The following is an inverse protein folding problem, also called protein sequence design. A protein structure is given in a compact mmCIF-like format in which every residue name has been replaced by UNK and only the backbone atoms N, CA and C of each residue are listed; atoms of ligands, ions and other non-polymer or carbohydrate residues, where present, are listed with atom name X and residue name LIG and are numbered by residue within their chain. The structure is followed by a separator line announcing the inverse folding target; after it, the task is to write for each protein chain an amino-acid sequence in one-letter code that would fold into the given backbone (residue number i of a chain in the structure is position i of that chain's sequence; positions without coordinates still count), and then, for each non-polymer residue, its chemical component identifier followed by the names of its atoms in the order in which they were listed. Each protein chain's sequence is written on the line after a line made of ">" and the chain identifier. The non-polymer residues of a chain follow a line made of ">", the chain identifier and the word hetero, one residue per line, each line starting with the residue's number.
data_IF_732642049325
#
_entry.id   IF_732642049325
#
_cell.length_a   1.000
_cell.length_b   1.000
_cell.length_c   1.000
_cell.angle_alpha   90.00
_cell.angle_beta   90.00
_cell.angle_gamma   90.00
#
_symmetry.space_group_name_H-M   'P 1'
#
loop_
_entity.id
_entity.type
_entity.pdbx_description
1 polymer ?
#
# COMPACT_ATOMS: atom_id res chain seq x y z
N UNK A 1 -19.21 0.92 11.01
CA UNK A 1 -18.40 1.83 10.49
C UNK A 1 -17.17 1.92 11.48
N UNK A 2 -15.97 1.51 10.67
CA UNK A 2 -14.62 1.92 11.36
C UNK A 2 -14.42 2.98 11.37
N UNK A 3 -13.66 3.44 12.52
CA UNK A 3 -12.91 4.44 12.81
C UNK A 3 -11.66 4.54 11.76
N UNK A 4 -11.37 5.85 11.68
CA UNK A 4 -9.50 5.84 11.14
C UNK A 4 -8.61 6.07 12.80
N UNK A 5 -9.32 6.01 13.68
CA UNK A 5 -8.28 5.58 15.39
C UNK A 5 -7.59 4.40 14.90
N UNK A 6 -6.19 4.34 14.67
CA UNK A 6 -5.66 2.65 15.11
C UNK A 6 -6.29 1.89 15.97
N UNK A 7 -6.44 1.06 15.50
CA UNK A 7 -7.53 -0.38 16.22
C UNK A 7 -6.49 -1.15 16.84
N UNK A 8 -6.00 -0.52 18.32
CA UNK A 8 -5.55 -1.12 19.26
C UNK A 8 -6.26 -2.30 20.37
N UNK A 9 -7.55 -2.62 19.29
CA UNK A 9 -8.94 -3.45 19.58
C UNK A 9 -7.91 -4.93 19.66
N UNK A 10 -6.81 -5.42 19.11
CA UNK A 10 -6.39 -6.76 18.95
C UNK A 10 -5.18 -6.82 19.63
N UNK A 11 -4.99 -5.75 21.08
CA UNK A 11 -4.67 -5.85 22.29
C UNK A 11 -5.40 -6.80 23.26
N UNK A 12 -6.48 -6.93 23.16
CA UNK A 12 -7.23 -7.54 24.63
C UNK A 12 -7.18 -9.27 23.92
N UNK A 13 -6.97 -9.50 22.85
CA UNK A 13 -6.19 -11.22 22.41
C UNK A 13 -5.18 -11.34 22.52
N UNK A 14 -4.50 -10.70 23.43
CA UNK A 14 -3.21 -11.03 23.86
C UNK A 14 -2.24 -10.99 22.76
N UNK A 15 -2.33 -10.56 21.23
CA UNK A 15 -1.54 -10.50 20.17
C UNK A 15 -0.61 -8.82 20.19
N UNK A 16 0.29 -8.39 20.36
CA UNK A 16 0.84 -7.24 20.19
C UNK A 16 0.92 -6.36 19.02
N UNK A 17 -0.45 -5.51 19.19
CA UNK A 17 -0.36 -4.61 18.32
C UNK A 17 0.65 -3.70 17.74
N UNK A 18 1.22 -4.46 16.59
CA UNK A 18 2.91 -3.60 15.95
C UNK A 18 2.42 -2.95 14.60
N UNK A 19 2.38 -1.54 15.42
CA UNK A 19 1.88 0.15 14.83
C UNK A 19 0.90 0.39 14.77
N UNK A 20 0.32 1.55 14.34
CA UNK A 20 -0.94 1.98 14.21
C UNK A 20 -1.27 1.69 12.22
N UNK A 21 -2.09 0.53 12.91
CA UNK A 21 -2.63 0.08 11.40
C UNK A 21 -4.12 0.41 10.89
N UNK A 22 -4.34 1.38 9.65
CA UNK A 22 -5.50 1.77 9.19
C UNK A 22 -6.68 0.30 8.90
N UNK A 23 -7.51 0.35 9.62
CA UNK A 23 -8.61 -0.61 9.13
C UNK A 23 -8.49 -1.12 7.71
N UNK A 24 -8.24 -0.17 6.23
CA UNK A 24 -8.36 0.00 5.16
C UNK A 24 -7.19 -0.55 4.64
N UNK A 25 -6.05 -1.38 5.74
CA UNK A 25 -5.34 -1.96 5.28
C UNK A 25 -5.79 -3.50 4.90
N UNK A 26 -6.70 -3.87 5.82
CA UNK A 26 -7.48 -5.27 6.36
C UNK A 26 -8.03 -5.65 4.98
N UNK A 27 -8.23 -4.28 4.11
CA UNK A 27 -9.36 -4.64 2.64
C UNK A 27 -8.19 -5.04 1.20
N UNK A 28 -8.01 -6.32 0.80
CA UNK A 28 -7.49 -6.62 -0.46
C UNK A 28 -8.31 -5.58 -1.57
N UNK A 29 -7.30 -4.41 -2.36
CA UNK A 29 -8.64 -3.50 -3.30
C UNK A 29 -8.61 -4.36 -4.15
N UNK A 30 -8.28 -5.81 -4.43
CA UNK A 30 -8.85 -6.36 -5.13
C UNK A 30 -10.23 -6.72 -5.17
N UNK A 31 -10.40 -7.35 -3.55
CA UNK A 31 -11.99 -7.52 -3.46
C UNK A 31 -12.65 -6.25 -3.46
N UNK A 32 -12.68 -5.56 -4.00
CA UNK A 32 -13.78 -4.04 -3.97
C UNK A 32 -13.86 -3.92 -5.06
N UNK A 33 -15.44 -3.99 -4.77
CA UNK A 33 -16.73 -4.06 -6.11
C UNK A 33 -16.56 -2.63 -6.41
N UNK A 34 -17.08 -1.54 -5.16
CA UNK A 34 -16.97 -0.02 -5.62
C UNK A 34 -16.69 0.60 -4.39
N UNK A 35 -16.50 1.70 -4.13
CA UNK A 35 -15.94 2.92 -3.46
C UNK A 35 -16.91 3.97 -3.58
N UNK A 36 -17.77 4.42 -2.65
CA UNK A 36 -18.52 5.69 -2.60
C UNK A 36 -18.03 6.16 -1.39
N UNK A 37 -18.34 7.60 -1.96
CA UNK A 37 -18.03 8.66 -0.66
C UNK A 37 -18.99 9.31 -0.31
N UNK A 38 -19.54 9.35 1.03
CA UNK A 38 -20.83 10.64 0.96
C UNK A 38 -20.55 11.07 1.85
N UNK A 39 -20.22 13.00 1.40
CA UNK A 39 -20.64 14.24 1.68
C UNK A 39 -21.83 15.05 2.45
N UNK A 40 -22.66 14.59 1.82
CA UNK A 40 -23.64 15.13 2.10
C UNK A 40 -23.84 14.80 3.61
N UNK A 41 -24.85 15.88 4.30
CA UNK A 41 -25.21 15.76 5.49
C UNK A 41 -26.26 14.67 5.70
N UNK A 42 -27.41 14.38 4.36
CA UNK A 42 -28.52 13.42 4.61
C UNK A 42 -28.09 12.01 3.79
N UNK A 43 -26.54 11.94 3.37
CA UNK A 43 -25.97 10.61 3.21
C UNK A 43 -25.13 10.23 4.26
N UNK A 44 -24.88 10.72 4.94
CA UNK A 44 -23.80 10.90 6.70
C UNK A 44 -25.13 10.59 7.65
N UNK A 45 -25.80 10.77 7.74
CA UNK A 45 -26.81 10.86 9.00
C UNK A 45 -27.27 10.03 9.87
N UNK A 46 -26.92 8.53 8.60
CA UNK A 46 -27.55 7.16 9.42
C UNK A 46 -26.18 6.74 9.67
N UNK A 47 -25.13 7.20 9.73
CA UNK A 47 -23.55 7.19 10.10
C UNK A 47 -23.54 7.78 12.03
N UNK A 48 -24.37 8.68 12.40
CA UNK A 48 -24.40 9.39 13.46
C UNK A 48 -23.27 10.22 13.05
N UNK A 49 -22.69 10.58 14.85
CA UNK A 49 -21.62 11.14 14.83
C UNK A 49 -20.21 11.60 13.97
N UNK A 50 -20.07 9.95 13.71
CA UNK A 50 -19.19 9.54 13.42
C UNK A 50 -18.77 9.79 11.50
N UNK A 51 -20.08 10.07 11.14
CA UNK A 51 -20.35 10.45 9.81
C UNK A 51 -20.27 12.13 9.47
N UNK A 52 -19.60 13.15 10.41
CA UNK A 52 -19.73 14.19 10.91
C UNK A 52 -18.80 14.77 9.62
N UNK A 53 -17.49 14.13 9.51
CA UNK A 53 -16.89 14.14 8.04
C UNK A 53 -16.95 13.79 6.84
N UNK A 54 -17.87 13.00 6.93
CA UNK A 54 -18.17 11.90 5.80
C UNK A 54 -17.09 10.69 6.01
N UNK A 55 -18.25 9.88 4.47
CA UNK A 55 -18.02 8.36 4.93
C UNK A 55 -17.89 7.76 3.97
N UNK A 56 -16.75 6.90 3.46
CA UNK A 56 -16.40 6.27 2.90
C UNK A 56 -17.22 4.60 2.76
N UNK A 57 -17.83 4.36 1.82
CA UNK A 57 -18.41 3.25 1.66
C UNK A 57 -17.85 2.10 1.00
N UNK A 58 -17.13 1.09 1.40
CA UNK A 58 -16.72 0.40 0.44
C UNK A 58 -17.18 -1.08 0.30
N UNK A 59 -17.68 -1.41 -0.86
CA UNK A 59 -18.59 -2.58 -0.94
C UNK A 59 -17.61 -3.64 -1.57
N UNK A 60 -17.74 -4.81 -1.13
CA UNK A 60 -16.60 -5.99 -1.67
C UNK A 60 -17.16 -6.99 -2.58
N UNK A 61 -16.90 -7.09 -3.33
CA UNK A 61 -17.09 -8.13 -4.50
C UNK A 61 -18.11 -9.41 -3.77
N UNK A 62 -19.57 -9.48 -4.57
CA UNK A 62 -20.17 -10.37 -4.09
C UNK A 62 -19.63 -11.71 -4.82
N UNK A 63 -19.44 -12.85 -4.47
CA UNK A 63 -19.41 -13.91 -5.72
C UNK A 63 -20.35 -14.32 -5.92
N UNK A 64 -20.76 -13.89 -7.23
CA UNK A 64 -22.31 -14.26 -7.92
C UNK A 64 -22.23 -15.90 -8.28
N UNK A 65 -22.91 -16.79 -7.06
CA UNK A 65 -22.99 -17.88 -8.11
C UNK A 65 -24.67 -18.12 -8.57
N UNK A 66 -23.73 -18.32 -10.19
CA UNK A 66 -24.50 -18.69 -11.14
C UNK A 66 -24.95 -20.06 -11.24
N UNK A 67 -26.14 -20.26 -10.10
CA UNK A 67 -26.62 -22.00 -10.51
C UNK A 67 -25.86 -22.56 -9.25
N UNK A 68 -25.67 -24.18 -9.30
CA UNK A 68 -25.47 -25.19 -8.21
C UNK A 68 -23.82 -25.26 -9.00
N UNK A 69 -22.74 -25.32 -8.35
CA UNK A 69 -21.53 -25.71 -8.73
C UNK A 69 -20.61 -25.14 -7.62
N UNK A 70 -19.41 -25.35 -8.25
CA UNK A 70 -18.09 -24.88 -7.20
C UNK A 70 -17.30 -23.83 -8.44
N UNK A 71 -16.48 -22.61 -8.59
CA UNK A 71 -16.30 -21.60 -9.14
C UNK A 71 -14.80 -21.60 -8.50
N UNK A 72 -13.69 -21.56 -8.87
CA UNK A 72 -12.44 -21.51 -8.98
C UNK A 72 -11.98 -20.78 -9.48
N UNK A 73 -11.09 -19.36 -8.66
CA UNK A 73 -10.47 -18.19 -9.34
C UNK A 73 -8.81 -17.43 -8.80
N UNK A 74 -7.90 -18.07 -9.67
CA UNK A 74 -6.59 -17.94 -9.44
C UNK A 74 -6.26 -16.47 -10.20
N UNK A 75 -5.59 -15.65 -9.59
CA UNK A 75 -5.07 -14.45 -10.31
C UNK A 75 -3.45 -14.64 -10.08
N UNK A 76 -2.72 -14.20 -10.45
CA UNK A 76 -1.34 -13.79 -10.30
C UNK A 76 -0.95 -12.73 -11.37
N UNK A 77 0.03 -11.54 -10.62
CA UNK A 77 -0.03 -10.61 -10.96
C UNK A 77 1.41 -10.21 -10.64
N UNK A 78 2.40 -10.31 -11.28
CA UNK A 78 3.72 -9.91 -10.83
C UNK A 78 4.26 -8.98 -11.88
N UNK A 79 5.72 -7.80 -11.62
CA UNK A 79 6.45 -7.20 -12.13
C UNK A 79 7.22 -6.42 -11.82
N UNK A 80 7.73 -5.71 -12.02
CA UNK A 80 8.90 -4.39 -11.69
C UNK A 80 8.74 -3.21 -11.93
N UNK A 81 8.76 -2.30 -11.24
CA UNK A 81 8.54 -1.26 -10.55
C UNK A 81 10.21 -0.55 -10.96
N UNK A 82 10.46 0.45 -11.62
CA UNK A 82 11.83 1.47 -12.17
C UNK A 82 11.28 3.01 -11.95
N UNK A 83 12.31 3.96 -11.38
CA UNK A 83 11.87 5.02 -11.98
C UNK A 83 11.78 5.63 -13.25
N UNK A 84 10.53 5.89 -13.69
CA UNK A 84 10.38 6.29 -15.39
C UNK A 84 11.38 7.73 -15.70
N UNK A 85 11.49 8.70 -14.66
CA UNK A 85 12.76 10.04 -15.03
C UNK A 85 13.06 10.49 -13.65
N UNK A 86 14.76 10.62 -14.24
CA UNK A 86 15.29 11.01 -13.09
C UNK A 86 15.52 12.73 -13.52
N UNK A 87 15.74 13.20 -12.35
CA UNK A 87 15.91 15.10 -13.44
C UNK A 87 17.52 14.86 -13.83
N UNK A 88 17.70 15.74 -14.51
CA UNK A 88 19.10 16.49 -15.12
C UNK A 88 20.14 17.21 -14.54
N UNK A 89 20.79 16.33 -13.75
CA UNK A 89 21.60 17.45 -12.86
C UNK A 89 23.10 17.66 -13.43
N UNK A 90 23.74 17.95 -13.01
CA UNK A 90 24.95 18.58 -13.45
C UNK A 90 26.11 17.66 -13.39
N UNK A 91 27.16 17.35 -14.38
CA UNK A 91 28.33 16.48 -13.47
C UNK A 91 29.07 17.32 -12.50
N UNK A 92 29.77 16.36 -11.75
CA UNK A 92 31.02 16.97 -10.94
C UNK A 92 31.47 18.25 -11.61
N UNK A 93 32.27 17.51 -12.83
CA UNK A 93 32.77 18.55 -13.65
C UNK A 93 32.79 20.04 -14.20
N UNK A 94 31.03 19.92 -14.39
CA UNK A 94 30.40 20.95 -15.29
C UNK A 94 30.10 21.71 -13.40
N UNK A 95 29.43 21.26 -12.67
CA UNK A 95 29.76 21.93 -11.06
C UNK A 95 30.83 22.73 -10.99
N UNK A 96 32.05 22.35 -11.25
CA UNK A 96 33.14 22.82 -10.44
C UNK A 96 33.76 24.13 -11.11
N UNK A 97 33.01 23.91 -12.46
CA UNK A 97 33.14 24.59 -13.53
C UNK A 97 32.65 25.81 -13.43
N UNK A 98 31.46 25.68 -12.80
CA UNK A 98 30.75 26.78 -13.05
C UNK A 98 30.60 27.39 -11.43
N UNK A 99 31.00 26.94 -10.29
CA UNK A 99 31.78 27.67 -9.17
C UNK A 99 33.04 28.30 -9.30
N UNK A 100 33.67 27.42 -9.86
CA UNK A 100 35.08 28.73 -10.46
C UNK A 100 35.16 29.77 -11.07
N UNK A 101 34.05 29.75 -11.89
CA UNK A 101 33.22 30.87 -12.55
C UNK A 101 32.58 32.10 -11.96
N UNK A 102 31.81 31.29 -11.23
CA UNK A 102 31.14 32.19 -10.02
C UNK A 102 32.00 33.31 -9.05
N UNK A 103 33.20 32.78 -8.79
CA UNK A 103 34.24 33.28 -7.80
C UNK A 103 34.98 33.66 -8.57
N UNK A 104 35.63 33.80 -9.53
CA UNK A 104 36.10 34.75 -10.53
C UNK A 104 35.72 35.81 -11.00
N UNK A 105 33.95 35.90 -11.22
CA UNK A 105 33.38 36.77 -11.33
C UNK A 105 32.75 37.97 -9.99
N UNK A 106 33.02 37.52 -8.95
CA UNK A 106 33.12 38.34 -7.59
C UNK A 106 34.14 38.73 -7.41
N UNK A 107 35.30 37.78 -8.25
CA UNK A 107 36.75 38.67 -7.14
C UNK A 107 37.47 38.32 -6.28
N UNK A 108 36.69 36.87 -5.67
CA UNK A 108 36.99 36.24 -4.34
C UNK A 108 37.60 35.43 -4.60
N UNK A 109 38.95 34.63 -3.95
CA UNK A 109 39.75 34.08 -4.23
C UNK A 109 38.80 32.74 -3.09
N UNK A 110 38.73 31.33 -3.70
CA UNK A 110 38.45 30.28 -2.85
C UNK A 110 39.61 29.80 -1.87
N UNK A 111 38.67 29.40 -0.14
CA UNK A 111 39.51 28.75 0.50
C UNK A 111 38.96 27.42 1.08
N UNK A 112 39.18 27.39 2.18
CA UNK A 112 38.82 25.97 2.92
C UNK A 112 37.67 26.72 3.59
N UNK A 113 37.53 27.54 3.59
CA UNK A 113 36.61 28.54 4.43
C UNK A 113 35.08 28.81 3.70
N UNK A 114 35.44 29.03 2.40
CA UNK A 114 34.38 29.60 1.65
C UNK A 114 34.02 28.68 0.39
N UNK A 115 34.83 27.74 0.37
CA UNK A 115 34.30 26.70 -0.75
C UNK A 115 35.52 26.00 -0.63
N UNK A 116 34.78 24.57 0.43
CA UNK A 116 35.50 23.43 0.74
C UNK A 116 35.55 22.77 -0.07
N UNK A 117 34.28 22.47 -1.22
CA UNK A 117 33.81 21.75 -2.24
C UNK A 117 35.32 21.74 -3.81
N UNK A 118 35.67 23.27 -3.61
CA UNK A 118 36.85 23.40 -4.28
C UNK A 118 38.43 23.38 -3.98
N UNK A 119 38.33 23.07 -2.99
CA UNK A 119 39.82 23.16 -2.32
C UNK A 119 40.27 22.24 -1.38
N UNK A 120 39.07 21.17 -0.42
CA UNK A 120 39.31 20.30 0.50
C UNK A 120 38.53 18.81 -0.42
N UNK A 121 37.65 18.30 -1.33
CA UNK A 121 36.98 17.45 -1.62
C UNK A 121 37.63 17.09 -2.82
N UNK A 122 36.92 15.86 -2.92
CA UNK A 122 37.80 14.92 -3.90
C UNK A 122 37.22 15.43 -5.40
N UNK A 123 37.40 16.35 -6.34
CA UNK A 123 36.83 16.51 -7.77
C UNK A 123 36.96 15.91 -8.62
N UNK A 124 37.38 14.68 -8.30
CA UNK A 124 37.43 13.35 -9.63
C UNK A 124 36.37 12.59 -8.88
N UNK A 125 35.58 12.49 -8.06
CA UNK A 125 34.63 11.84 -7.53
C UNK A 125 33.26 12.38 -8.43
N UNK A 126 32.84 11.85 -9.08
CA UNK A 126 31.05 12.20 -9.72
C UNK A 126 30.35 10.80 -9.48
N UNK A 127 29.12 10.92 -8.76
CA UNK A 127 28.53 10.30 -8.09
C UNK A 127 26.91 10.31 -8.42
N UNK A 128 26.68 9.88 -9.26
CA UNK A 128 25.20 10.13 -9.59
C UNK A 128 24.15 9.64 -8.03
N UNK A 129 23.80 10.56 -7.18
CA UNK A 129 22.87 10.19 -6.01
C UNK A 129 21.17 9.66 -6.68
N UNK A 130 21.39 10.29 -7.70
CA UNK A 130 19.67 9.87 -8.21
C UNK A 130 19.66 8.37 -8.00
N UNK A 131 20.50 8.36 -9.01
CA UNK A 131 20.77 6.54 -9.35
C UNK A 131 21.41 5.33 -8.31
N UNK A 132 21.86 6.19 -6.99
CA UNK A 132 22.44 5.44 -6.10
C UNK A 132 21.38 5.44 -5.26
N UNK A 133 20.25 6.30 -4.74
CA UNK A 133 19.14 6.38 -3.91
C UNK A 133 18.21 5.50 -4.49
N UNK A 134 17.69 6.05 -5.98
CA UNK A 134 16.58 5.22 -6.07
C UNK A 134 16.56 4.85 -7.71
N UNK A 135 18.08 4.47 -7.86
CA UNK A 135 17.96 3.89 -9.36
C UNK A 135 17.54 2.04 -9.00
N UNK A 136 17.31 1.93 -8.15
CA UNK A 136 16.93 0.47 -7.78
C UNK A 136 15.79 0.03 -8.46
N UNK A 137 15.19 -1.29 -8.29
CA UNK A 137 14.68 -1.84 -9.43
C UNK A 137 13.36 -2.35 -8.07
N UNK A 138 11.87 -2.53 -8.00
CA UNK A 138 11.17 -2.66 -7.22
C UNK A 138 10.61 -3.51 -7.59
N UNK A 139 10.55 -5.39 -7.09
CA UNK A 139 9.62 -6.25 -7.33
C UNK A 139 8.20 -6.28 -6.69
N UNK A 140 7.33 -6.67 -7.31
CA UNK A 140 5.73 -6.63 -7.26
C UNK A 140 5.22 -8.16 -7.42
N UNK A 141 4.90 -9.01 -6.28
CA UNK A 141 4.10 -9.97 -6.80
C UNK A 141 2.52 -9.61 -5.70
N UNK A 142 1.69 -9.94 -6.67
CA UNK A 142 -0.19 -9.84 -6.26
C UNK A 142 -0.65 -11.09 -6.81
N UNK A 143 -0.77 -12.38 -5.53
CA UNK A 143 -1.46 -13.53 -5.99
C UNK A 143 -2.18 -13.45 -5.21
N UNK A 144 -3.37 -13.92 -5.63
CA UNK A 144 -5.24 -14.52 -5.09
C UNK A 144 -5.45 -15.88 -5.75
N UNK A 145 -6.13 -16.69 -4.54
CA UNK A 145 -6.86 -17.86 -5.10
C UNK A 145 -8.16 -17.74 -3.87
N UNK A 146 -9.46 -18.16 -5.19
CA UNK A 146 -10.56 -17.98 -4.43
C UNK A 146 -11.12 -19.48 -4.70
N UNK A 147 -12.45 -19.84 -3.72
CA UNK A 147 -13.15 -20.97 -3.87
C UNK A 147 -14.50 -20.38 -3.74
N UNK A 148 -15.16 -20.47 -4.32
CA UNK A 148 -16.72 -20.32 -4.17
C UNK A 148 -17.46 -21.98 -4.26
N UNK A 149 -18.60 -21.91 -3.69
CA UNK A 149 -19.57 -23.13 -3.98
C UNK A 149 -21.20 -23.11 -3.18
N UNK A 150 -21.98 -23.44 -3.58
CA UNK A 150 -22.91 -23.64 -3.02
C UNK A 150 -23.80 -23.19 -4.23
N UNK A 151 -25.37 -22.79 -3.74
CA UNK A 151 -26.82 -22.31 -3.99
C UNK A 151 -26.83 -20.87 -3.99
N UNK A 152 -28.09 -20.43 -4.25
CA UNK A 152 -29.18 -19.44 -3.91
C UNK A 152 -29.09 -19.42 -2.62
N UNK A 153 -29.55 -20.31 -1.83
CA UNK A 153 -29.88 -20.32 -0.55
C UNK A 153 -28.99 -20.47 0.48
N UNK A 154 -27.59 -21.06 -0.01
CA UNK A 154 -26.50 -21.80 0.65
C UNK A 154 -25.57 -22.00 -0.14
N UNK A 155 -24.41 -20.52 0.43
CA UNK A 155 -23.04 -20.35 -0.20
C UNK A 155 -21.79 -20.08 0.62
N UNK A 156 -21.03 -20.95 0.26
CA UNK A 156 -19.66 -20.73 1.12
C UNK A 156 -18.44 -20.20 0.09
N UNK A 157 -17.61 -18.97 0.56
CA UNK A 157 -16.57 -18.71 -0.44
C UNK A 157 -15.33 -18.27 0.58
N UNK A 158 -14.62 -18.66 0.26
CA UNK A 158 -12.84 -18.75 0.78
C UNK A 158 -12.00 -17.99 0.00
N UNK A 159 -11.79 -16.95 0.05
CA UNK A 159 -10.38 -16.80 -0.67
C UNK A 159 -9.19 -16.24 -0.24
N UNK A 160 -8.18 -16.28 -0.46
CA UNK A 160 -6.49 -15.80 0.02
C UNK A 160 -5.96 -15.16 -1.05
N UNK A 161 -5.29 -14.21 -0.11
CA UNK A 161 -4.13 -13.09 -1.13
C UNK A 161 -2.89 -13.16 -0.52
N UNK A 162 -1.97 -12.68 -1.00
CA UNK A 162 -0.60 -12.56 -0.35
C UNK A 162 -0.07 -11.83 -1.72
N UNK A 163 0.26 -10.21 -0.98
CA UNK A 163 1.07 -9.14 -1.76
C UNK A 163 2.91 -8.96 -1.24
N UNK A 164 3.59 -8.87 -2.20
CA UNK A 164 4.90 -8.40 -1.47
C UNK A 164 4.86 -7.31 -2.57
N UNK A 165 5.80 -6.21 -2.37
CA UNK A 165 6.41 -5.33 -3.16
C UNK A 165 7.73 -4.66 -2.15
N UNK A 166 8.25 -5.20 -3.23
CA UNK A 166 9.51 -4.01 -2.48
C UNK A 166 9.96 -2.07 -3.15
N UNK A 167 10.76 -1.79 -2.56
CA UNK A 167 11.16 -0.79 -3.38
C UNK A 167 12.19 -0.07 -3.84
N UNK A 168 12.42 0.89 -4.48
CA UNK A 168 13.24 1.46 -5.61
C UNK A 168 14.56 1.66 -4.66
N UNK A 169 14.63 2.04 -3.14
CA UNK A 169 15.73 2.59 -2.35
C UNK A 169 16.92 1.48 -2.25
N UNK A 170 17.81 2.41 -2.16
CA UNK A 170 19.17 1.38 -2.00
C UNK A 170 18.57 1.01 -0.76
N UNK A 171 18.81 -0.85 -0.28
CA UNK A 171 18.71 -1.32 0.80
C UNK A 171 17.44 -2.07 0.61
N UNK A 172 17.12 -2.99 1.78
CA UNK A 172 16.25 -4.32 1.51
C UNK A 172 15.17 -4.02 2.63
N UNK A 173 14.56 -3.22 1.54
CA UNK A 173 13.12 -2.93 1.86
C UNK A 173 12.16 -3.37 1.56
N UNK A 174 10.88 -3.57 1.96
CA UNK A 174 9.82 -4.12 1.53
C UNK A 174 8.15 -4.42 2.31
N UNK A 175 7.72 -4.94 1.91
CA UNK A 175 5.96 -4.67 2.30
C UNK A 175 5.79 -5.95 1.89
N UNK A 176 5.03 -6.96 3.05
CA UNK A 176 4.62 -8.35 2.64
C UNK A 176 3.16 -8.13 3.16
N UNK A 177 1.73 -8.62 2.60
CA UNK A 177 0.67 -8.92 3.07
C UNK A 177 0.29 -10.16 2.74
N UNK A 178 -0.33 -10.82 3.95
CA UNK A 178 -1.34 -11.93 3.59
C UNK A 178 -2.68 -11.86 4.06
N UNK A 179 -3.30 -12.54 3.52
CA UNK A 179 -4.90 -12.12 4.06
C UNK A 179 -5.94 -13.39 3.48
N UNK A 180 -6.25 -13.73 4.36
CA UNK A 180 -7.44 -14.64 4.27
C UNK A 180 -8.94 -14.36 4.58
N UNK A 181 -10.28 -13.94 4.11
CA UNK A 181 -11.07 -13.89 4.17
C UNK A 181 -12.30 -15.66 3.80
N UNK A 182 -12.67 -15.56 4.48
CA UNK A 182 -13.81 -16.55 4.59
C UNK A 182 -15.48 -16.62 5.08
N UNK A 183 -16.65 -16.91 4.03
CA UNK A 183 -17.93 -16.00 4.20
C UNK A 183 -18.58 -17.05 3.78
N UNK A 184 -19.81 -17.39 4.62
CA UNK A 184 -20.79 -18.51 4.61
C UNK A 184 -22.35 -17.64 4.50
N UNK A 185 -23.47 -18.17 3.79
CA UNK A 185 -24.67 -17.44 3.77
C UNK A 185 -25.47 -18.13 3.56
N UNK A 186 -26.86 -18.72 4.65
CA UNK A 186 -27.28 -19.59 4.63
C UNK A 186 -29.04 -18.96 4.64
N UNK A 187 -29.97 -19.56 4.30
CA UNK A 187 -31.26 -19.08 3.89
C UNK A 187 -32.26 -20.37 4.02
N UNK A 188 -33.23 -20.08 5.21
CA UNK A 188 -33.57 -21.12 5.15
C UNK A 188 -34.56 -21.44 4.09
N UNK A 189 -35.20 -22.75 3.92
CA UNK A 189 -36.49 -22.70 2.60
C UNK A 189 -37.38 -21.88 2.44
N UNK A 190 -38.23 -21.68 4.09
CA UNK A 190 -39.05 -20.83 4.14
C UNK A 190 -38.52 -19.52 3.91
N UNK A 191 -37.47 -18.97 3.93
CA UNK A 191 -37.06 -17.82 4.25
C UNK A 191 -36.84 -16.83 5.05
N UNK A 192 -37.19 -17.38 6.33
CA UNK A 192 -37.82 -16.81 7.38
C UNK A 192 -36.74 -16.75 8.57
N UNK A 193 -35.56 -17.74 8.22
CA UNK A 193 -34.31 -17.16 8.96
C UNK A 193 -33.05 -16.90 7.96
N UNK A 194 -31.77 -16.16 7.96
CA UNK A 194 -31.05 -16.07 7.15
C UNK A 194 -29.85 -15.37 8.29
N UNK A 195 -28.92 -16.35 7.62
CA UNK A 195 -27.23 -16.01 8.22
C UNK A 195 -26.39 -15.74 7.43
N UNK A 196 -25.46 -14.77 8.03
CA UNK A 196 -24.42 -14.54 7.38
C UNK A 196 -23.41 -14.51 8.31
N UNK A 197 -21.74 -15.46 8.43
CA UNK A 197 -20.67 -15.74 8.75
C UNK A 197 -19.96 -15.15 7.91
N UNK A 198 -18.82 -14.24 8.69
CA UNK A 198 -18.11 -13.51 7.94
C UNK A 198 -17.21 -13.86 8.68
N UNK A 199 -15.65 -14.42 8.65
CA UNK A 199 -14.26 -13.93 8.97
C UNK A 199 -12.92 -13.82 8.03
N UNK A 200 -12.64 -12.92 8.95
CA UNK A 200 -11.40 -12.17 8.07
C UNK A 200 -10.12 -12.17 8.81
N UNK A 201 -9.09 -12.58 8.26
CA UNK A 201 -7.78 -12.69 8.99
C UNK A 201 -6.78 -12.03 8.03
N UNK A 202 -5.98 -10.80 8.48
CA UNK A 202 -4.59 -10.49 7.60
C UNK A 202 -3.71 -10.40 8.84
N UNK A 203 -2.50 -10.36 7.66
CA UNK A 203 -1.15 -10.29 8.73
C UNK A 203 -0.21 -9.48 7.67
N UNK A 204 1.03 -8.20 8.03
CA UNK A 204 1.77 -7.96 7.09
C UNK A 204 2.85 -7.82 7.98
N UNK A 205 3.76 -7.83 7.11
CA UNK A 205 5.37 -7.50 7.44
C UNK A 205 5.78 -6.33 6.74
N UNK A 206 6.40 -4.85 7.45
CA UNK A 206 6.57 -3.80 6.65
C UNK A 206 8.25 -3.26 7.52
N UNK A 207 9.12 -3.39 6.29
CA UNK A 207 10.23 -3.27 6.37
C UNK A 207 10.14 -2.02 5.63
N UNK A 208 9.38 -0.73 5.33
CA UNK A 208 9.69 -0.21 4.21
C UNK A 208 10.93 1.04 4.90
N UNK A 209 11.23 1.70 4.25
CA UNK A 209 11.75 2.92 4.47
C UNK A 209 11.16 3.81 5.43
N UNK A 210 11.56 4.73 6.40
CA UNK A 210 10.45 5.92 7.76
C UNK A 210 9.57 4.35 8.07
N UNK A 211 9.04 3.29 8.32
CA UNK A 211 8.38 2.15 8.94
C UNK A 211 8.52 1.77 9.97
N UNK A 212 9.42 2.63 11.11
CA UNK A 212 9.25 2.37 12.41
C UNK A 212 8.94 3.39 13.39
#
# INVERSE_FOLDING_TARGET
>A
PYSDEPMNQFSYIGFPAKGDQSPLNSINPADIESISVLKDADATSIYGSRGANGVILITTKKNKISGKGLAVNVNVLTGVKEVGHTLDLLSTADYLALRRKAFQNDGVEPSNSNAPDLTLWDQNLDMNWQEYLFGGTADFVNAQAGITAGSAKNSFSFNTSYNSEGTIYAGNFSYQRFSIRSRYNYVSQDDRFKMNLQANYSTDDNNSFGGN
#
